data_IF_828458996464
#
_entry.id   IF_828458996464
#
_cell.length_a   1.000
_cell.length_b   1.000
_cell.length_c   1.000
_cell.angle_alpha   90.00
_cell.angle_beta   90.00
_cell.angle_gamma   90.00
#
_symmetry.space_group_name_H-M   'P 1'
#
loop_
_entity.id
_entity.type
_entity.pdbx_description
1 polymer ?
#
# COMPACT_ATOMS: atom_id res chain seq x y z
N UNK A 1 7.50 11.70 -19.34
CA UNK A 1 7.30 11.49 -17.73
C UNK A 1 7.40 9.95 -17.56
N UNK A 2 8.17 9.72 -17.47
CA UNK A 2 8.26 8.12 -16.66
C UNK A 2 6.88 8.00 -15.79
N UNK A 3 7.33 8.01 -14.82
CA UNK A 3 5.76 8.24 -13.69
C UNK A 3 4.28 7.71 -14.80
N UNK A 4 4.17 8.78 -15.48
CA UNK A 4 2.67 9.18 -15.82
C UNK A 4 2.62 7.79 -16.61
N UNK A 5 3.67 7.40 -17.77
CA UNK A 5 4.09 6.13 -18.08
C UNK A 5 3.46 5.02 -17.68
N UNK A 6 4.12 4.47 -16.91
CA UNK A 6 4.10 3.58 -15.91
C UNK A 6 2.64 3.50 -15.24
N UNK A 7 2.13 4.56 -14.65
CA UNK A 7 0.19 4.44 -13.71
C UNK A 7 -0.46 3.97 -14.98
N UNK A 8 -0.22 5.17 -16.22
CA UNK A 8 -1.09 4.79 -17.46
C UNK A 8 -1.13 3.16 -18.23
N UNK A 9 -0.29 2.80 -18.33
CA UNK A 9 0.18 1.67 -18.12
C UNK A 9 -0.91 0.14 -17.03
N UNK A 10 -1.15 0.73 -16.07
CA UNK A 10 -1.76 -0.18 -14.86
C UNK A 10 -3.31 0.80 -15.00
N UNK A 11 -3.55 1.72 -15.18
CA UNK A 11 -4.85 2.38 -14.36
C UNK A 11 -5.29 3.38 -15.63
N UNK A 12 -5.00 3.18 -16.79
CA UNK A 12 -5.71 3.92 -18.21
C UNK A 12 -4.92 5.52 -17.93
N UNK A 13 -5.13 6.10 -19.13
CA UNK A 13 -4.28 7.34 -19.86
C UNK A 13 -5.11 7.98 -18.94
N UNK A 14 -6.54 8.21 -19.02
CA UNK A 14 -7.84 9.35 -18.18
C UNK A 14 -7.51 9.09 -16.80
N UNK A 15 -7.36 7.96 -15.79
CA UNK A 15 -7.25 8.02 -14.36
C UNK A 15 -6.05 8.40 -14.13
N UNK A 16 -4.75 7.98 -15.06
CA UNK A 16 -3.10 8.74 -14.61
C UNK A 16 -3.50 10.16 -14.60
N UNK A 17 -4.20 10.82 -15.83
CA UNK A 17 -3.96 12.12 -15.69
C UNK A 17 -5.05 12.97 -14.84
N UNK A 18 -6.14 12.09 -14.28
CA UNK A 18 -6.79 13.00 -13.19
C UNK A 18 -6.10 12.45 -11.95
N UNK A 19 -5.38 11.52 -11.83
CA UNK A 19 -4.81 11.25 -10.71
C UNK A 19 -3.91 12.12 -10.43
N UNK A 20 -2.70 12.54 -11.59
CA UNK A 20 -2.16 13.86 -12.02
C UNK A 20 -2.22 15.19 -11.46
N UNK A 21 -3.75 15.19 -11.33
CA UNK A 21 -4.04 16.65 -11.64
C UNK A 21 -4.61 16.47 -9.63
N UNK A 22 -5.50 15.45 -9.43
CA UNK A 22 -5.59 15.11 -7.67
C UNK A 22 -4.81 14.87 -6.95
N UNK A 23 -3.23 14.32 -6.87
CA UNK A 23 -1.97 14.66 -6.25
C UNK A 23 -1.03 15.41 -6.02
N UNK A 24 -0.98 15.72 -5.00
CA UNK A 24 0.66 16.21 -5.12
C UNK A 24 1.74 15.13 -5.54
N UNK A 25 2.34 15.17 -6.25
CA UNK A 25 3.49 14.33 -6.83
C UNK A 25 4.72 15.21 -6.61
N UNK A 26 5.86 14.35 -5.80
CA UNK A 26 7.47 15.00 -5.53
C UNK A 26 7.98 15.55 -7.22
N UNK A 27 8.43 17.00 -7.45
CA UNK A 27 9.17 17.23 -9.00
C UNK A 27 10.22 16.34 -8.90
N UNK A 28 10.88 15.38 -7.76
CA UNK A 28 12.07 14.71 -8.15
C UNK A 28 11.50 13.21 -9.14
N UNK A 29 9.98 12.96 -8.72
CA UNK A 29 9.45 11.83 -9.61
C UNK A 29 8.88 11.94 -11.04
N UNK A 30 8.86 13.69 -10.86
CA UNK A 30 8.21 14.42 -12.60
C UNK A 30 9.04 14.73 -13.68
N UNK A 31 10.60 14.53 -13.03
CA UNK A 31 11.72 14.51 -13.91
C UNK A 31 11.29 14.00 -15.32
N UNK A 32 12.08 14.11 -16.18
CA UNK A 32 11.67 13.47 -17.73
C UNK A 32 12.99 12.87 -18.24
N UNK A 33 14.18 13.23 -17.32
CA UNK A 33 15.31 12.38 -17.71
C UNK A 33 15.67 11.14 -16.65
N UNK A 34 16.37 10.43 -17.56
CA UNK A 34 17.02 9.26 -16.97
C UNK A 34 16.08 7.39 -16.60
N UNK A 35 16.61 6.72 -16.47
CA UNK A 35 15.87 4.98 -16.53
C UNK A 35 14.79 5.57 -15.35
N UNK A 36 14.03 3.96 -15.75
CA UNK A 36 12.93 3.84 -14.64
C UNK A 36 13.84 3.48 -13.21
N UNK A 37 13.40 3.83 -12.27
CA UNK A 37 13.48 3.83 -10.69
C UNK A 37 12.71 3.24 -9.85
N UNK A 38 13.17 2.60 -8.89
CA UNK A 38 12.07 1.32 -8.23
C UNK A 38 11.31 2.61 -7.40
N UNK A 39 11.80 3.67 -7.40
CA UNK A 39 10.77 5.18 -6.55
C UNK A 39 9.40 5.06 -7.38
N UNK A 40 10.02 5.16 -8.69
CA UNK A 40 8.82 5.70 -10.00
C UNK A 40 7.76 4.59 -9.54
N UNK A 41 8.13 3.25 -9.72
CA UNK A 41 7.77 2.03 -9.57
C UNK A 41 6.95 2.25 -8.43
N UNK A 42 7.27 2.57 -6.98
CA UNK A 42 6.53 2.59 -5.59
C UNK A 42 5.41 4.15 -5.83
N UNK A 43 5.78 5.08 -5.88
CA UNK A 43 5.03 5.75 -6.75
C UNK A 43 3.61 5.83 -7.77
N UNK A 44 3.76 4.96 -8.59
CA UNK A 44 2.96 4.61 -9.42
C UNK A 44 2.15 3.26 -8.85
N UNK A 45 2.69 2.38 -7.98
CA UNK A 45 1.85 1.56 -7.01
C UNK A 45 1.14 2.37 -6.20
N UNK A 46 1.56 3.25 -5.43
CA UNK A 46 1.04 4.18 -4.33
C UNK A 46 -0.69 4.98 -4.96
N UNK A 47 0.05 5.76 -6.59
CA UNK A 47 -1.22 6.27 -6.94
C UNK A 47 -2.45 5.00 -7.08
N UNK A 48 -2.33 4.34 -7.85
CA UNK A 48 -2.51 2.58 -8.19
C UNK A 48 -3.72 2.19 -7.48
N UNK A 49 -3.09 1.93 -6.18
CA UNK A 49 -3.87 1.71 -4.94
C UNK A 49 -5.04 3.09 -5.06
N UNK A 50 -4.40 4.03 -4.54
CA UNK A 50 -5.35 5.14 -4.01
C UNK A 50 -6.83 5.35 -4.73
N UNK A 51 -6.04 4.97 -6.40
CA UNK A 51 -7.39 4.80 -7.39
C UNK A 51 -8.60 3.87 -7.24
N UNK A 52 -7.65 2.54 -6.81
CA UNK A 52 -8.59 1.43 -6.34
C UNK A 52 -9.43 1.74 -5.19
N UNK A 53 -9.00 2.80 -4.32
CA UNK A 53 -9.04 3.06 -3.21
C UNK A 53 -10.54 3.80 -3.42
N UNK A 54 -10.38 5.21 -4.13
CA UNK A 54 -11.67 6.29 -4.76
C UNK A 54 -12.49 5.36 -5.01
N UNK A 55 -12.41 4.31 -6.23
CA UNK A 55 -13.80 3.14 -6.75
C UNK A 55 -14.28 2.48 -5.70
N UNK A 56 -13.90 2.41 -4.33
CA UNK A 56 -14.05 1.68 -3.44
C UNK A 56 -15.04 2.05 -2.37
N UNK A 57 -15.02 3.06 -2.14
CA UNK A 57 -14.83 4.68 -0.82
C UNK A 57 -15.42 5.55 -0.84
N UNK A 58 -16.56 5.74 -1.21
CA UNK A 58 -17.51 6.69 -1.43
C UNK A 58 -17.39 8.28 -0.78
N UNK A 59 -16.99 7.90 0.64
CA UNK A 59 -16.81 9.04 1.48
C UNK A 59 -15.02 10.16 1.05
N UNK A 60 -14.39 8.61 0.65
CA UNK A 60 -13.40 9.14 0.21
C UNK A 60 -13.01 9.58 -1.30
N UNK A 61 -13.77 9.80 -1.88
CA UNK A 61 -14.18 9.99 -3.13
C UNK A 61 -14.92 11.85 -2.73
N UNK A 62 -15.68 11.76 -1.72
CA UNK A 62 -16.22 13.03 -1.81
C UNK A 62 -15.16 13.67 -1.11
N UNK A 63 -14.74 13.62 0.12
CA UNK A 63 -12.99 14.62 0.13
C UNK A 63 -12.09 14.86 -0.70
N UNK A 64 -11.82 13.94 -2.16
CA UNK A 64 -10.98 14.42 -2.82
C UNK A 64 -11.63 14.95 -3.56
N UNK A 65 -13.06 15.70 -4.16
CA UNK A 65 -13.77 16.00 -4.59
C UNK A 65 -13.92 17.28 -3.97
N UNK A 66 -14.23 17.69 -2.75
CA UNK A 66 -14.06 19.15 -2.00
C UNK A 66 -12.69 19.39 -2.16
N UNK A 67 -11.66 18.84 -1.76
CA UNK A 67 -10.34 19.44 -1.77
C UNK A 67 -9.72 19.76 -3.08
N UNK A 68 -9.71 19.39 -3.87
CA UNK A 68 -9.94 19.91 -5.30
C UNK A 68 -11.02 21.21 -5.77
N UNK A 69 -12.28 21.42 -5.28
CA UNK A 69 -13.03 22.01 -5.22
C UNK A 69 -12.63 23.73 -4.66
N UNK A 70 -11.99 23.28 -4.09
CA UNK A 70 -11.17 24.40 -3.12
C UNK A 70 -10.01 24.60 -3.67
N UNK A 71 -9.44 24.36 -4.71
CA UNK A 71 -8.14 24.33 -5.13
C UNK A 71 -6.68 24.24 -4.62
N UNK A 72 -7.05 22.64 -3.81
CA UNK A 72 -6.13 21.87 -3.21
C UNK A 72 -5.52 20.43 -3.71
N UNK A 73 -4.58 19.94 -3.06
CA UNK A 73 -4.51 18.62 -3.68
C UNK A 73 -4.10 17.68 -2.55
N UNK A 74 -4.33 16.79 -2.87
CA UNK A 74 -4.30 15.78 -1.57
C UNK A 74 -2.45 15.31 -1.69
N UNK A 75 -2.39 14.89 -0.99
CA UNK A 75 -0.96 14.39 -0.33
C UNK A 75 -1.29 13.19 0.29
N UNK A 76 -0.13 12.11 0.27
CA UNK A 76 -0.34 10.67 0.54
C UNK A 76 0.40 10.83 2.02
N UNK A 77 -0.84 10.38 3.10
CA UNK A 77 0.15 10.17 4.42
C UNK A 77 0.96 8.72 4.59
N UNK A 78 -0.24 7.31 4.73
CA UNK A 78 0.86 6.52 4.52
C UNK A 78 -0.36 5.33 4.08
N UNK A 79 0.10 3.97 3.73
CA UNK A 79 -0.39 3.12 3.04
C UNK A 79 -1.02 2.25 4.36
N UNK A 80 -1.89 1.68 4.40
CA UNK A 80 -1.75 0.90 5.65
C UNK A 80 -2.56 -0.49 5.53
N UNK A 81 -1.79 -1.49 5.62
CA UNK A 81 -2.18 -2.96 5.29
C UNK A 81 -2.07 -4.00 6.52
N UNK A 82 -3.26 -4.90 6.45
CA UNK A 82 -3.15 -5.65 7.22
C UNK A 82 -3.09 -7.32 6.99
N UNK A 83 -1.97 -8.06 8.01
CA UNK A 83 -2.30 -9.37 7.87
C UNK A 83 -2.29 -10.25 8.40
N UNK A 84 -2.22 -11.31 8.23
CA UNK A 84 -2.78 -12.83 9.64
C UNK A 84 -1.26 -13.51 9.85
N UNK A 85 -1.02 -13.48 10.50
CA UNK A 85 0.61 -14.29 11.27
C UNK A 85 0.08 -15.87 11.74
N UNK A 86 -0.17 -16.73 10.23
CA UNK A 86 -0.87 -17.54 10.97
C UNK A 86 -0.12 -18.32 9.79
N UNK A 87 -0.32 -19.96 10.46
CA UNK A 87 0.76 -21.03 9.53
C UNK A 87 -0.12 -21.87 8.22
N UNK A 88 -1.86 -22.09 8.59
CA UNK A 88 -2.65 -22.18 7.64
C UNK A 88 -3.18 -20.87 6.83
N UNK A 89 -1.95 -20.22 5.95
CA UNK A 89 -2.61 -18.83 4.87
C UNK A 89 -2.37 -19.04 3.54
N UNK A 90 -3.43 -20.53 3.37
CA UNK A 90 -3.24 -21.05 1.81
C UNK A 90 -1.79 -21.30 1.23
N UNK A 91 -2.12 -20.67 0.13
CA UNK A 91 -0.88 -20.21 -0.98
C UNK A 91 0.18 -19.20 -0.60
N UNK A 92 -0.69 -18.46 0.22
CA UNK A 92 0.50 -17.15 0.77
C UNK A 92 1.33 -17.38 1.61
N UNK A 93 2.48 -16.98 1.57
CA UNK A 93 3.16 -16.24 3.22
C UNK A 93 2.55 -15.83 4.20
N UNK A 94 3.07 -16.51 5.57
CA UNK A 94 2.20 -15.91 6.90
C UNK A 94 2.87 -14.43 6.79
N UNK A 95 1.68 -13.80 7.27
CA UNK A 95 1.55 -12.61 8.05
C UNK A 95 2.48 -11.42 7.20
N UNK A 96 2.97 -10.82 7.15
CA UNK A 96 3.62 -9.30 6.49
C UNK A 96 4.56 -10.33 5.60
N UNK A 97 4.89 -11.21 5.58
CA UNK A 97 5.83 -11.37 4.45
C UNK A 97 4.85 -11.57 3.00
N UNK A 98 3.96 -12.10 3.32
CA UNK A 98 3.02 -11.97 2.04
C UNK A 98 3.14 -10.45 1.29
N UNK A 99 3.61 -9.23 1.99
CA UNK A 99 2.98 -8.05 1.16
C UNK A 99 4.42 -7.53 1.33
N UNK A 100 5.34 -7.82 2.46
CA UNK A 100 7.07 -7.31 2.15
C UNK A 100 7.58 -7.49 0.92
N UNK A 101 7.62 -8.94 0.36
CA UNK A 101 7.64 -9.42 -0.59
C UNK A 101 7.93 -8.49 -1.66
N UNK A 102 6.84 -7.77 -1.77
CA UNK A 102 6.74 -6.53 -2.93
C UNK A 102 7.03 -5.67 -2.58
N UNK A 103 7.00 -4.85 -1.39
CA UNK A 103 7.63 -3.36 -0.91
C UNK A 103 9.40 -3.69 -0.96
N UNK A 104 10.12 -4.54 -0.52
CA UNK A 104 10.98 -4.41 -0.51
C UNK A 104 11.72 -4.53 -1.64
N UNK A 105 11.49 -5.42 -2.84
CA UNK A 105 11.84 -5.20 -4.24
C UNK A 105 11.83 -3.34 -4.73
N UNK A 106 10.80 -2.99 -3.84
CA UNK A 106 10.66 -1.70 -4.54
C UNK A 106 11.21 -0.13 -4.07
N UNK A 107 12.25 -0.57 -2.86
CA UNK A 107 12.88 0.37 -1.86
C UNK A 107 11.94 0.33 -0.74
N UNK A 108 11.20 -0.22 -0.16
CA UNK A 108 10.64 0.26 1.27
C UNK A 108 11.97 -1.22 2.21
N UNK A 109 11.96 -0.48 3.50
CA UNK A 109 12.50 -0.75 4.22
C UNK A 109 12.06 -0.69 5.57
N UNK A 110 11.82 -1.94 6.64
CA UNK A 110 11.30 -1.94 7.93
C UNK A 110 12.55 -0.84 9.14
N UNK A 111 11.42 0.24 9.07
CA UNK A 111 11.72 1.32 9.97
C UNK A 111 11.60 1.59 11.26
N UNK A 112 10.84 0.88 11.72
CA UNK A 112 9.94 0.84 13.19
C UNK A 112 9.56 -0.74 13.36
N UNK A 113 8.93 -0.62 14.78
CA UNK A 113 7.84 -2.03 15.33
C UNK A 113 7.27 -1.02 15.98
N UNK A 114 5.80 -1.73 16.20
CA UNK A 114 4.95 -1.08 17.58
C UNK A 114 4.17 -2.32 17.53
N UNK A 115 4.41 -2.79 19.01
CA UNK A 115 3.10 -3.83 19.46
C UNK A 115 2.50 -3.10 19.81
N UNK A 116 0.81 -3.79 19.33
CA UNK A 116 -0.24 -3.21 19.69
C UNK A 116 -1.25 -4.47 20.38
N UNK A 117 -0.35 -4.66 21.87
CA UNK A 117 -0.82 -5.70 22.75
C UNK A 117 -2.66 -5.73 23.35
N UNK A 118 -2.96 -4.43 22.87
CA UNK A 118 -4.96 -4.50 22.78
C UNK A 118 -5.41 -5.18 22.65
N UNK A 119 -4.90 -5.22 20.95
CA UNK A 119 -5.45 -5.54 19.58
C UNK A 119 -4.77 -6.82 19.19
N UNK A 120 -3.77 -7.69 20.23
CA UNK A 120 -2.80 -8.77 19.37
C UNK A 120 -2.65 -8.59 18.44
N UNK A 121 -1.53 -7.60 17.86
CA UNK A 121 -1.56 -7.65 16.96
C UNK A 121 -0.03 -6.87 17.47
N UNK A 122 1.07 -6.65 15.88
CA UNK A 122 2.14 -6.22 15.56
C UNK A 122 2.05 -5.37 14.58
N UNK A 123 2.45 -3.95 14.67
CA UNK A 123 2.76 -2.90 13.32
C UNK A 123 3.87 -2.88 13.11
N UNK A 124 4.09 -2.33 11.75
CA UNK A 124 5.52 -2.62 11.28
C UNK A 124 5.32 -1.04 10.07
N UNK A 125 6.38 0.02 9.95
CA UNK A 125 6.44 1.10 9.81
C UNK A 125 7.57 0.58 8.14
N UNK A 126 7.31 0.93 7.36
CA UNK A 126 8.13 0.57 5.84
C UNK A 126 8.58 1.89 5.27
N UNK A 127 9.54 2.24 5.67
CA UNK A 127 9.88 3.48 4.49
C UNK A 127 10.68 3.53 3.07
N UNK A 128 10.68 3.87 2.02
CA UNK A 128 11.10 4.07 1.36
C UNK A 128 12.87 4.53 1.31
N UNK A 129 13.89 3.95 0.90
CA UNK A 129 15.19 4.04 1.43
C UNK A 129 16.00 5.39 0.32
N UNK A 130 15.49 5.20 -0.70
CA UNK A 130 15.61 6.43 -1.40
C UNK A 130 14.93 7.96 -1.64
N UNK A 131 13.90 8.08 -1.31
CA UNK A 131 13.05 9.07 -0.76
C UNK A 131 12.30 8.93 0.26
N UNK A 132 12.65 9.08 1.48
CA UNK A 132 12.03 8.94 2.42
C UNK A 132 10.83 9.65 3.18
N UNK A 133 11.17 11.09 2.30
CA UNK A 133 10.39 11.69 2.85
C UNK A 133 9.11 12.67 1.54
N UNK A 134 9.24 11.77 0.60
CA UNK A 134 8.70 12.02 -0.79
C UNK A 134 7.91 11.02 -1.02
N UNK A 135 8.27 9.64 -0.74
CA UNK A 135 7.22 8.70 -0.95
C UNK A 135 6.90 8.08 0.09
N UNK A 136 5.56 8.07 0.13
CA UNK A 136 4.36 7.70 1.57
C UNK A 136 4.83 6.52 2.06
N UNK A 137 5.27 5.81 3.36
CA UNK A 137 5.61 4.96 3.88
C UNK A 137 4.49 3.69 3.82
N UNK A 138 4.74 2.84 4.61
CA UNK A 138 3.34 1.83 4.87
C UNK A 138 3.35 1.39 6.34
N UNK A 139 2.24 1.17 6.75
CA UNK A 139 1.95 0.47 7.81
C UNK A 139 1.40 -0.30 7.86
N UNK A 140 2.46 -1.88 7.99
CA UNK A 140 1.73 -3.25 7.75
C UNK A 140 1.86 -3.87 9.00
N UNK A 141 0.56 -4.28 9.41
CA UNK A 141 -0.25 -4.56 10.85
C UNK A 141 -0.28 -6.52 10.44
N UNK A 142 0.26 -7.06 11.65
CA UNK A 142 0.27 -8.60 11.62
C UNK A 142 -0.88 -9.27 12.95
N UNK A 143 -1.75 -9.27 12.52
CA UNK A 143 -2.95 -9.97 13.58
C UNK A 143 -2.22 -11.35 14.51
N UNK A 144 -2.02 -11.91 15.59
CA UNK A 144 -1.67 -12.88 16.06
C UNK A 144 -2.98 -13.35 16.38
N UNK A 145 -3.44 -14.62 15.75
CA UNK A 145 -4.96 -15.49 15.86
C UNK A 145 -4.43 -16.77 17.08
N UNK A 146 -3.05 -17.04 17.53
CA UNK A 146 -1.99 -17.45 18.69
C UNK A 146 -2.79 -17.06 20.43
N UNK A 147 -3.26 -15.78 20.25
CA UNK A 147 -3.40 -14.99 21.17
C UNK A 147 -5.07 -14.82 21.24
N UNK A 148 -5.60 -15.74 21.14
CA UNK A 148 -7.90 -15.46 20.80
C UNK A 148 -8.04 -16.89 20.84
N UNK A 149 -9.26 -17.15 21.62
CA UNK A 149 -9.83 -18.17 21.70
C UNK A 149 -9.55 -19.39 20.60
N UNK A 150 -9.74 -20.73 20.89
CA UNK A 150 -9.67 -21.76 19.68
C UNK A 150 -10.54 -21.48 18.41
N UNK A 151 -12.11 -21.33 19.32
CA UNK A 151 -13.08 -20.85 17.74
C UNK A 151 -12.53 -20.06 17.08
N UNK A 152 -11.81 -18.64 17.41
CA UNK A 152 -11.45 -17.51 16.86
C UNK A 152 -10.11 -17.89 15.69
N UNK A 153 -9.64 -19.16 16.08
CA UNK A 153 -8.43 -19.71 15.56
C UNK A 153 -8.86 -20.38 14.07
N UNK A 154 -10.17 -21.12 14.67
CA UNK A 154 -10.85 -22.02 13.49
C UNK A 154 -11.31 -21.16 12.91
N UNK A 155 -11.82 -20.63 13.04
CA UNK A 155 -12.44 -19.43 12.08
C UNK A 155 -11.63 -18.69 10.84
N UNK A 156 -10.50 -18.13 11.84
CA UNK A 156 -9.39 -17.15 10.81
C UNK A 156 -8.54 -18.61 9.65
N UNK A 157 -8.64 -19.90 10.07
CA UNK A 157 -8.00 -21.06 9.45
C UNK A 157 -8.95 -21.34 8.46
N UNK A 158 -10.37 -21.37 8.36
CA UNK A 158 -11.27 -21.66 7.21
C UNK A 158 -10.57 -20.08 6.42
N UNK A 159 -11.03 -19.35 6.63
CA UNK A 159 -11.06 -17.87 6.22
C UNK A 159 -9.71 -17.58 5.51
N UNK A 160 -8.40 -17.40 5.75
CA UNK A 160 -7.30 -17.71 5.23
C UNK A 160 -6.22 -18.56 4.44
N UNK A 161 -6.72 -19.91 4.89
CA UNK A 161 -6.44 -21.14 4.27
C UNK A 161 -7.16 -21.10 2.60
N UNK A 162 -7.84 -20.07 2.34
CA UNK A 162 -8.48 -20.18 0.76
C UNK A 162 -7.31 -19.36 -0.06
N UNK A 163 -6.66 -18.83 0.69
CA UNK A 163 -6.03 -17.82 -0.01
C UNK A 163 -4.84 -18.23 -1.00
N UNK A 164 -5.19 -17.54 -2.27
CA UNK A 164 -4.25 -17.97 -3.39
C UNK A 164 -3.06 -16.75 -3.73
N UNK A 165 -1.81 -17.42 -3.71
CA UNK A 165 -0.32 -16.86 -4.27
C UNK A 165 -0.35 -15.79 -5.72
N UNK A 166 -1.15 -14.52 -5.94
CA UNK A 166 -1.19 -14.44 -6.92
C UNK A 166 0.64 -13.85 -7.88
N UNK A 167 1.25 -14.16 -7.60
CA UNK A 167 3.16 -14.35 -7.80
C UNK A 167 3.59 -15.59 -7.85
N UNK A 168 2.58 -16.83 -7.66
CA UNK A 168 2.96 -18.04 -8.71
C UNK A 168 2.18 -18.44 -9.62
#
# INVERSE_FOLDING_TARGET
>A
MILKSLLAAVVGSVDAERLFKTLHVPPSLTAEAGAVSRAHVAQAMNMALFNGLLARVPSGRAYVEETIAAGGKVNFDHGALRTVAWPANGGLPSGRVAITRLLEPLGFAQADVYPLPRLKMTGYAYRHLDLPEEIAQFFVSELHPEQFSPAFQTAVTRVVSTSIDPLT
#
